data_IF_971361213210
#
_entry.id   IF_971361213210
#
_cell.length_a   1.000
_cell.length_b   1.000
_cell.length_c   1.000
_cell.angle_alpha   90.00
_cell.angle_beta   90.00
_cell.angle_gamma   90.00
#
_symmetry.space_group_name_H-M   'P 1'
#
loop_
_entity.id
_entity.type
_entity.pdbx_description
1 polymer ?
#
# COMPACT_ATOMS: atom_id res chain seq x y z
N UNK A 1 2.50 19.82 -28.80
CA UNK A 1 2.57 19.23 -27.36
C UNK A 1 3.31 17.92 -27.10
N UNK A 2 4.15 18.35 -26.71
CA UNK A 2 5.06 16.96 -26.94
C UNK A 2 5.12 16.22 -25.37
N UNK A 3 3.93 15.19 -25.07
CA UNK A 3 3.73 14.26 -23.67
C UNK A 3 5.55 13.69 -23.67
N UNK A 4 5.50 14.31 -22.84
CA UNK A 4 7.35 13.69 -21.78
C UNK A 4 6.70 12.25 -21.69
N UNK A 5 7.00 11.56 -21.84
CA UNK A 5 6.99 9.91 -21.54
C UNK A 5 7.75 10.22 -20.16
N UNK A 6 6.72 10.75 -19.27
CA UNK A 6 7.78 10.02 -17.96
C UNK A 6 8.46 9.21 -17.85
N UNK A 7 9.80 9.10 -17.58
CA UNK A 7 10.67 8.72 -18.08
C UNK A 7 10.35 7.01 -16.97
N UNK A 8 10.83 5.88 -17.48
CA UNK A 8 10.75 4.74 -16.92
C UNK A 8 11.02 5.09 -15.06
N UNK A 9 11.68 5.52 -15.20
CA UNK A 9 12.42 5.97 -13.29
C UNK A 9 10.85 6.56 -12.49
N UNK A 10 10.45 7.36 -13.60
CA UNK A 10 9.28 8.38 -12.73
C UNK A 10 7.91 7.00 -12.57
N UNK A 11 7.78 6.12 -13.23
CA UNK A 11 7.03 4.80 -13.42
C UNK A 11 7.01 3.99 -11.93
N UNK A 12 8.30 3.86 -11.94
CA UNK A 12 9.40 3.03 -11.71
C UNK A 12 8.78 3.86 -9.60
N UNK A 13 9.46 5.04 -9.23
CA UNK A 13 8.89 5.53 -8.42
C UNK A 13 7.46 5.53 -8.12
N UNK A 14 6.38 5.91 -8.71
CA UNK A 14 5.35 6.37 -8.59
C UNK A 14 4.99 5.06 -7.76
N UNK A 15 5.09 3.63 -8.73
CA UNK A 15 4.36 2.41 -8.42
C UNK A 15 4.91 2.11 -6.72
N UNK A 16 6.28 2.67 -6.50
CA UNK A 16 6.86 2.53 -4.67
C UNK A 16 6.13 2.97 -4.18
N UNK A 17 5.77 4.52 -4.26
CA UNK A 17 5.01 5.96 -3.61
C UNK A 17 3.64 4.83 -3.07
N UNK A 18 2.99 3.79 -4.48
CA UNK A 18 1.66 3.58 -4.18
C UNK A 18 1.62 2.32 -3.68
N UNK A 19 2.87 1.21 -3.72
CA UNK A 19 3.05 0.31 -2.55
C UNK A 19 3.16 0.71 -0.94
N UNK A 20 3.94 1.95 -0.82
CA UNK A 20 4.05 2.41 0.24
C UNK A 20 2.78 2.63 1.11
N UNK A 21 1.83 3.66 0.28
CA UNK A 21 0.54 3.85 0.42
C UNK A 21 -0.53 2.89 1.04
N UNK A 22 -0.55 1.55 0.00
CA UNK A 22 -1.30 0.96 0.33
C UNK A 22 -0.47 -0.12 2.00
N UNK A 23 0.38 0.02 2.41
CA UNK A 23 1.09 -0.86 3.66
C UNK A 23 0.44 -0.21 4.54
N UNK A 24 0.74 1.56 4.23
CA UNK A 24 -0.18 2.53 5.35
C UNK A 24 -1.44 1.86 5.64
N UNK A 25 -2.08 1.97 4.87
CA UNK A 25 -3.56 1.77 5.11
C UNK A 25 -3.60 0.56 5.50
N UNK A 26 -3.04 -0.26 5.17
CA UNK A 26 -3.02 -1.53 6.13
C UNK A 26 -2.60 -1.43 7.42
N UNK A 27 -1.87 -0.62 8.30
CA UNK A 27 -1.34 -0.52 9.07
C UNK A 27 -2.62 0.62 9.39
N UNK A 28 -3.18 1.91 9.03
CA UNK A 28 -4.20 2.35 9.71
C UNK A 28 -5.26 1.52 10.19
N UNK A 29 -5.89 1.00 9.20
CA UNK A 29 -7.16 0.03 9.24
C UNK A 29 -7.01 -1.19 10.43
N UNK A 30 -5.84 -1.57 10.97
CA UNK A 30 -5.43 -2.21 12.45
C UNK A 30 -5.63 -1.55 12.76
N UNK A 31 -4.93 -0.25 13.60
CA UNK A 31 -5.13 1.19 14.60
C UNK A 31 -6.46 1.03 14.49
N UNK A 32 -7.18 1.02 13.50
CA UNK A 32 -8.94 1.80 13.43
C UNK A 32 -9.74 0.23 13.94
N UNK A 33 -9.26 -0.97 13.87
CA UNK A 33 -9.58 -2.02 14.29
C UNK A 33 -9.57 -2.32 15.78
N UNK A 34 -8.50 -2.01 16.44
CA UNK A 34 -8.35 -1.63 17.47
C UNK A 34 -8.45 -0.33 18.19
N UNK A 35 -9.11 0.47 17.86
CA UNK A 35 -9.27 1.62 18.40
C UNK A 35 -11.34 1.47 18.67
N UNK A 36 -12.25 0.56 17.75
CA UNK A 36 -13.00 0.63 17.39
C UNK A 36 -13.93 -0.07 18.55
N UNK A 37 -13.26 -0.46 19.82
CA UNK A 37 -13.38 -0.90 20.98
C UNK A 37 -15.01 -1.51 21.80
N UNK A 38 -15.96 -0.62 20.84
CA UNK A 38 -17.57 -1.55 20.93
C UNK A 38 -18.63 -1.30 19.84
N UNK A 39 -17.85 -0.66 18.93
CA UNK A 39 -19.01 -0.71 17.59
C UNK A 39 -18.88 -1.39 16.60
N UNK A 40 -19.75 -2.26 16.59
CA UNK A 40 -19.53 -3.67 15.01
C UNK A 40 -19.67 -3.00 14.02
N UNK A 41 -20.33 -1.57 13.64
CA UNK A 41 -20.42 -1.27 12.29
C UNK A 41 -18.67 -0.53 12.03
N UNK A 42 -18.16 0.30 12.96
CA UNK A 42 -16.86 0.21 12.87
C UNK A 42 -15.65 -0.64 12.57
N UNK A 43 -16.04 -2.23 13.21
CA UNK A 43 -15.39 -3.48 13.34
C UNK A 43 -15.01 -3.59 12.08
N UNK A 44 -16.35 -3.99 11.06
CA UNK A 44 -16.64 -4.73 10.46
C UNK A 44 -16.09 -3.20 8.84
N UNK A 45 -16.30 -2.49 8.96
CA UNK A 45 -15.51 -1.23 7.75
C UNK A 45 -14.01 -1.48 8.55
N UNK A 46 -13.63 -1.47 9.32
CA UNK A 46 -12.41 -2.07 9.23
C UNK A 46 -11.36 -2.86 8.94
N UNK A 47 -12.02 -3.73 9.09
CA UNK A 47 -12.13 -5.37 8.52
C UNK A 47 -11.89 -5.02 6.62
N UNK A 48 -13.25 -4.41 6.14
CA UNK A 48 -13.29 -4.55 4.86
C UNK A 48 -12.24 -3.69 4.27
N UNK A 49 -11.71 -2.56 4.80
CA UNK A 49 -10.73 -1.46 4.78
C UNK A 49 -9.39 -2.12 4.68
N UNK A 50 -8.95 -3.31 5.42
CA UNK A 50 -7.84 -3.98 5.22
C UNK A 50 -7.87 -5.00 4.57
N UNK A 51 -9.21 -5.37 4.14
CA UNK A 51 -8.92 -6.22 2.63
C UNK A 51 -9.03 -5.92 1.33
N UNK A 52 -9.53 -4.59 1.35
CA UNK A 52 -9.20 -3.70 0.23
C UNK A 52 -7.93 -3.33 -0.04
N UNK A 53 -7.22 -3.18 1.08
CA UNK A 53 -6.10 -2.37 1.08
C UNK A 53 -4.68 -4.02 0.35
N UNK A 54 -4.96 -5.04 1.43
CA UNK A 54 -4.39 -6.15 1.43
C UNK A 54 -4.29 -6.60 -0.28
N UNK A 55 -5.85 -6.33 -0.85
CA UNK A 55 -5.67 -6.66 -2.33
C UNK A 55 -5.27 -5.60 -3.37
N UNK A 56 -5.05 -4.46 -2.95
CA UNK A 56 -4.55 -3.52 -3.72
C UNK A 56 -2.56 -3.34 -3.79
N UNK A 57 -2.15 -4.31 -2.50
CA UNK A 57 -1.07 -3.77 -2.27
C UNK A 57 -0.71 -5.57 -3.45
N UNK A 58 -1.30 -6.11 -3.08
CA UNK A 58 -0.93 -7.40 -4.09
C UNK A 58 -0.95 -7.07 -5.84
N UNK A 59 -1.62 -6.37 -6.08
CA UNK A 59 -2.05 -6.49 -7.48
C UNK A 59 -0.94 -5.24 -7.71
N UNK A 60 -0.44 -4.01 -7.11
CA UNK A 60 0.81 -3.50 -6.71
C UNK A 60 1.87 -4.42 -7.23
N UNK A 61 2.23 -5.30 -6.04
CA UNK A 61 3.51 -5.88 -6.19
C UNK A 61 3.40 -6.95 -7.76
N UNK A 62 2.13 -7.50 -8.09
CA UNK A 62 2.47 -8.52 -9.26
C UNK A 62 3.02 -7.26 -10.41
N UNK A 63 2.35 -5.99 -10.59
CA UNK A 63 3.00 -4.85 -11.59
C UNK A 63 4.47 -4.49 -11.43
N UNK A 64 4.70 -4.80 -10.44
CA UNK A 64 6.00 -4.33 -9.92
C UNK A 64 7.30 -5.32 -10.81
N UNK A 65 6.67 -6.99 -10.02
CA UNK A 65 7.27 -8.18 -10.48
C UNK A 65 7.36 -7.90 -12.07
N UNK A 66 6.36 -7.60 -12.85
CA UNK A 66 6.36 -7.44 -14.38
C UNK A 66 7.00 -6.33 -14.64
N UNK A 67 7.48 -5.58 -14.25
CA UNK A 67 8.32 -4.51 -14.18
C UNK A 67 9.20 -4.95 -13.84
N UNK A 68 9.81 -5.46 -13.29
CA UNK A 68 10.91 -6.16 -12.98
C UNK A 68 11.86 -5.57 -11.68
N UNK A 69 11.33 -5.05 -10.80
CA UNK A 69 11.36 -4.38 -10.11
C UNK A 69 11.86 -5.26 -8.70
N UNK A 70 13.28 -4.93 -8.27
CA UNK A 70 13.25 -5.64 -7.20
C UNK A 70 13.04 -4.78 -5.72
N UNK A 71 11.71 -4.88 -5.25
CA UNK A 71 11.26 -4.47 -4.09
C UNK A 71 11.75 -5.17 -2.74
N UNK A 72 12.47 -4.77 -1.79
CA UNK A 72 13.13 -5.43 -0.84
C UNK A 72 11.57 -5.21 0.42
N UNK A 73 10.99 -6.08 0.40
CA UNK A 73 10.25 -5.71 1.20
C UNK A 73 10.51 -5.36 2.56
N UNK A 74 11.43 -5.61 3.22
CA UNK A 74 12.14 -5.56 4.35
C UNK A 74 12.05 -3.63 4.48
N UNK A 75 12.65 -3.29 3.60
CA UNK A 75 12.54 -1.35 4.09
C UNK A 75 11.61 -1.09 3.41
N UNK A 76 11.01 -1.65 2.70
CA UNK A 76 9.41 -0.99 2.68
C UNK A 76 8.58 -0.97 4.22
N UNK A 77 8.80 -2.43 4.56
CA UNK A 77 8.13 -2.23 5.84
C UNK A 77 8.50 -1.76 7.09
N UNK A 78 10.23 -1.47 7.03
CA UNK A 78 10.83 -1.00 7.86
C UNK A 78 10.64 1.38 8.31
N UNK A 79 10.46 1.73 6.88
CA UNK A 79 10.04 2.48 6.42
C UNK A 79 8.47 3.12 7.31
N UNK A 80 7.90 2.19 7.64
CA UNK A 80 5.99 2.18 7.74
C UNK A 80 5.99 2.16 8.97
N UNK A 81 7.41 1.13 9.53
CA UNK A 81 7.12 1.16 11.36
C UNK A 81 7.98 2.06 11.97
N UNK A 82 8.90 3.16 11.52
CA UNK A 82 9.53 3.92 11.52
C UNK A 82 8.45 5.40 11.70
N UNK A 83 7.88 5.01 11.38
CA UNK A 83 7.13 6.51 11.50
C UNK A 83 5.82 6.83 12.95
#
# INVERSE_FOLDING_TARGET
MTQSLGSSKDREANLIEEIEKALLEINLSEKAFQWAQNDPDAVDLAIAKKQAAMQHYDFLIKQAKKAGLKLDKGQLIAKILKQ
#
